data_IF_109760631405
#
_entry.id   IF_109760631405
#
_cell.length_a   1.000
_cell.length_b   1.000
_cell.length_c   1.000
_cell.angle_alpha   90.00
_cell.angle_beta   90.00
_cell.angle_gamma   90.00
#
_symmetry.space_group_name_H-M   'P 1'
#
loop_
_entity.id
_entity.type
_entity.pdbx_description
1 polymer ?
#
# COMPACT_ATOMS: atom_id res chain seq x y z
N UNK A 1 41.04 -31.64 75.18
CA UNK A 1 40.39 -31.43 75.47
C UNK A 1 40.59 -30.42 76.77
N UNK A 2 40.00 -29.39 76.78
CA UNK A 2 40.25 -27.68 77.03
C UNK A 2 39.16 -28.11 78.43
N UNK A 3 40.17 -28.47 79.59
CA UNK A 3 39.90 -28.26 80.85
C UNK A 3 39.83 -26.74 81.32
N UNK A 4 38.60 -26.35 81.81
CA UNK A 4 38.72 -25.07 82.57
C UNK A 4 38.65 -25.06 84.05
N UNK A 5 39.29 -24.43 84.74
CA UNK A 5 39.39 -24.13 86.27
C UNK A 5 37.85 -23.01 86.36
N UNK A 6 37.29 -23.54 87.03
CA UNK A 6 36.12 -23.35 87.69
C UNK A 6 36.45 -22.24 89.18
N UNK A 7 36.74 -21.36 89.37
CA UNK A 7 37.19 -20.64 90.73
C UNK A 7 35.85 -19.80 91.14
N UNK A 8 35.37 -20.68 91.87
CA UNK A 8 34.18 -19.86 92.67
C UNK A 8 34.98 -18.75 93.80
N UNK A 9 34.60 -17.38 93.10
CA UNK A 9 34.95 -16.34 94.41
C UNK A 9 34.90 -16.05 95.30
N UNK A 10 33.15 -16.35 95.40
CA UNK A 10 32.26 -15.83 96.54
C UNK A 10 31.19 -17.20 97.06
N UNK A 11 31.50 -17.85 98.22
CA UNK A 11 31.15 -18.67 98.96
C UNK A 11 29.42 -19.10 98.69
N UNK A 12 29.19 -17.73 98.98
CA UNK A 12 27.84 -17.86 99.09
C UNK A 12 26.77 -17.58 98.36
N UNK A 13 27.20 -17.37 96.77
CA UNK A 13 26.54 -17.79 95.70
C UNK A 13 26.72 -19.05 95.56
N UNK A 14 25.11 -19.49 95.76
CA UNK A 14 25.10 -21.08 95.33
C UNK A 14 24.10 -20.96 94.20
N UNK A 15 24.77 -20.39 93.20
CA UNK A 15 24.22 -20.32 91.34
C UNK A 15 25.34 -19.68 90.71
N UNK A 16 26.21 -20.47 89.99
CA UNK A 16 27.01 -20.62 88.68
C UNK A 16 26.18 -20.60 87.46
N UNK A 17 25.94 -19.26 86.87
CA UNK A 17 25.29 -19.22 85.46
C UNK A 17 26.21 -19.14 84.72
N UNK A 18 25.90 -20.31 83.88
CA UNK A 18 26.81 -20.86 82.80
C UNK A 18 25.86 -20.85 81.37
N UNK A 19 25.70 -19.01 80.23
CA UNK A 19 24.69 -19.05 79.37
C UNK A 19 25.59 -19.90 78.19
N UNK A 20 25.04 -20.64 77.90
CA UNK A 20 25.35 -21.59 76.19
C UNK A 20 24.25 -21.25 75.31
N UNK A 21 24.64 -20.69 74.50
CA UNK A 21 23.80 -20.39 73.36
C UNK A 21 24.20 -21.71 72.03
N UNK A 22 23.24 -22.76 72.81
CA UNK A 22 22.59 -23.58 71.32
C UNK A 22 22.26 -25.01 71.84
N UNK A 23 20.49 -24.81 71.74
CA UNK A 23 19.70 -26.03 72.13
C UNK A 23 18.57 -26.09 73.03
N UNK A 24 17.49 -26.13 72.83
CA UNK A 24 16.05 -25.94 73.26
C UNK A 24 15.71 -26.15 74.81
N UNK A 25 16.74 -26.61 75.53
CA UNK A 25 16.14 -27.08 76.61
C UNK A 25 17.77 -26.31 77.52
N UNK A 26 17.23 -25.74 78.77
CA UNK A 26 18.37 -24.87 79.09
C UNK A 26 19.05 -25.82 80.04
N UNK A 27 20.55 -25.59 79.62
CA UNK A 27 21.46 -26.84 80.55
C UNK A 27 21.56 -25.81 82.27
N UNK A 28 21.51 -26.87 83.49
CA UNK A 28 21.40 -26.40 84.63
C UNK A 28 22.82 -27.21 85.25
N UNK A 29 23.84 -26.52 85.88
CA UNK A 29 24.76 -27.04 86.73
C UNK A 29 24.35 -26.75 87.86
N UNK A 30 24.46 -28.11 88.88
CA UNK A 30 23.96 -27.73 90.27
C UNK A 30 24.67 -27.97 91.25
N UNK A 31 25.57 -26.85 92.35
CA UNK A 31 26.38 -27.22 93.77
C UNK A 31 25.84 -27.62 94.62
N UNK A 32 25.90 -28.98 95.15
CA UNK A 32 25.81 -29.51 96.03
C UNK A 32 26.62 -29.43 97.36
N UNK A 33 26.42 -29.60 98.10
CA UNK A 33 27.30 -29.61 99.43
C UNK A 33 27.26 -30.26 100.33
N UNK A 34 28.23 -31.54 100.38
CA UNK A 34 28.13 -32.54 101.10
C UNK A 34 29.49 -32.43 102.26
N UNK A 35 28.80 -32.77 103.39
CA UNK A 35 29.90 -32.78 104.42
C UNK A 35 31.41 -31.72 104.15
N UNK A 36 30.91 -30.35 103.96
CA UNK A 36 31.34 -29.21 103.69
C UNK A 36 32.72 -28.94 102.73
N UNK A 37 32.07 -30.18 101.68
CA UNK A 37 32.84 -29.79 100.78
C UNK A 37 31.85 -30.17 99.20
N UNK A 38 32.07 -28.97 98.93
CA UNK A 38 30.96 -28.45 97.74
C UNK A 38 31.18 -29.41 96.47
N UNK A 39 30.39 -30.45 96.17
CA UNK A 39 30.38 -30.86 94.83
C UNK A 39 29.70 -30.75 93.57
N UNK A 40 30.37 -30.12 92.59
CA UNK A 40 29.68 -29.99 91.21
C UNK A 40 29.31 -31.33 89.95
N UNK A 41 27.59 -31.07 90.29
CA UNK A 41 27.02 -31.99 89.54
C UNK A 41 26.49 -31.26 88.59
N UNK A 42 26.74 -32.25 87.30
CA UNK A 42 26.24 -31.78 86.07
C UNK A 42 25.26 -32.75 85.59
N UNK A 43 24.11 -31.99 85.86
CA UNK A 43 22.79 -33.19 85.71
C UNK A 43 22.46 -33.30 84.77
N UNK A 44 23.10 -33.00 83.24
CA UNK A 44 22.41 -32.66 82.35
C UNK A 44 23.93 -32.78 81.39
N UNK A 45 24.29 -32.96 79.93
CA UNK A 45 24.99 -33.17 78.95
C UNK A 45 25.20 -31.75 78.99
N UNK A 46 26.27 -30.73 78.96
CA UNK A 46 26.40 -29.68 78.28
C UNK A 46 27.38 -29.62 77.06
N UNK A 47 26.84 -29.49 75.79
CA UNK A 47 26.90 -29.42 74.71
C UNK A 47 28.26 -28.28 74.37
N UNK A 48 29.54 -28.00 74.55
CA UNK A 48 30.15 -27.20 74.48
C UNK A 48 31.17 -27.19 72.87
N UNK A 49 30.20 -26.36 72.37
CA UNK A 49 30.72 -26.18 70.32
C UNK A 49 32.00 -26.19 70.98
N UNK A 50 33.36 -26.19 70.27
CA UNK A 50 34.62 -26.08 70.12
C UNK A 50 34.74 -24.87 70.36
N UNK A 51 35.92 -24.09 70.70
CA UNK A 51 36.21 -22.55 71.12
C UNK A 51 36.25 -21.99 69.63
N UNK A 52 36.38 -23.05 68.36
CA UNK A 52 36.86 -22.66 67.22
C UNK A 52 35.24 -22.22 66.26
N UNK A 53 34.58 -22.31 66.74
CA UNK A 53 33.05 -21.90 66.43
C UNK A 53 32.31 -20.85 66.21
N UNK A 54 33.08 -19.60 66.55
CA UNK A 54 32.69 -18.30 66.82
C UNK A 54 32.72 -17.66 65.37
N UNK A 55 32.73 -18.39 64.45
CA UNK A 55 32.68 -18.21 62.95
C UNK A 55 31.16 -18.55 61.97
N UNK A 56 30.91 -17.90 61.07
CA UNK A 56 30.40 -18.38 59.98
C UNK A 56 30.58 -20.05 59.57
N UNK A 57 29.80 -20.89 60.12
CA UNK A 57 30.18 -22.38 59.49
C UNK A 57 30.39 -21.99 57.89
N UNK A 58 31.70 -22.80 57.26
CA UNK A 58 31.58 -22.59 56.42
C UNK A 58 30.64 -23.80 55.82
N UNK A 59 29.75 -23.31 54.71
CA UNK A 59 29.44 -24.28 53.81
C UNK A 59 29.99 -25.19 53.24
N UNK A 60 30.55 -26.89 53.70
CA UNK A 60 31.54 -27.37 53.43
C UNK A 60 31.39 -27.49 51.74
N UNK A 61 30.47 -27.48 50.99
CA UNK A 61 30.45 -27.61 49.80
C UNK A 61 28.83 -27.10 49.40
N UNK A 62 29.34 -26.23 48.31
CA UNK A 62 27.49 -25.69 47.20
C UNK A 62 28.68 -26.83 46.29
N UNK A 63 27.44 -27.81 45.64
CA UNK A 63 27.44 -28.49 44.48
C UNK A 63 27.05 -27.86 43.61
N UNK A 64 27.62 -27.97 42.49
CA UNK A 64 27.16 -27.02 41.37
C UNK A 64 26.36 -28.14 40.08
N UNK A 65 25.02 -27.81 39.73
CA UNK A 65 24.54 -28.52 39.00
C UNK A 65 24.49 -28.00 37.45
N UNK A 66 24.41 -28.69 36.54
CA UNK A 66 24.56 -28.40 34.91
C UNK A 66 24.58 -27.13 34.81
N UNK A 67 25.47 -26.17 33.91
CA UNK A 67 25.09 -25.34 33.56
C UNK A 67 25.27 -23.98 34.63
N UNK A 68 25.53 -24.33 35.79
CA UNK A 68 25.35 -23.68 37.05
C UNK A 68 27.02 -23.58 37.50
N UNK A 69 28.08 -22.77 37.21
CA UNK A 69 29.25 -22.68 37.93
C UNK A 69 29.30 -21.90 39.70
N UNK A 70 29.92 -23.18 40.16
CA UNK A 70 30.43 -22.48 41.47
C UNK A 70 31.33 -21.66 41.87
N UNK A 71 31.98 -20.90 42.33
CA UNK A 71 33.53 -20.53 42.72
C UNK A 71 33.14 -20.00 44.06
N UNK A 72 34.37 -19.59 44.76
CA UNK A 72 34.76 -19.44 46.43
C UNK A 72 35.65 -18.75 45.96
N UNK A 73 35.83 -17.16 46.68
CA UNK A 73 37.05 -16.63 47.27
C UNK A 73 37.12 -16.37 48.58
N UNK A 74 37.76 -16.50 49.55
CA UNK A 74 37.42 -16.02 50.81
C UNK A 74 36.47 -16.24 51.64
N UNK A 75 35.59 -17.49 51.02
CA UNK A 75 34.50 -17.91 52.09
C UNK A 75 33.46 -17.26 51.31
N UNK A 76 33.21 -16.55 50.28
CA UNK A 76 32.36 -16.44 49.40
C UNK A 76 31.96 -16.85 48.27
N UNK A 77 31.04 -17.41 48.36
CA UNK A 77 30.65 -18.21 47.14
C UNK A 77 30.01 -16.65 45.94
N UNK A 78 30.31 -17.30 44.97
CA UNK A 78 29.83 -16.46 43.82
C UNK A 78 29.38 -17.76 42.68
N UNK A 79 27.70 -17.64 42.41
CA UNK A 79 27.04 -18.80 41.79
C UNK A 79 26.44 -17.98 40.56
N UNK A 80 27.32 -18.28 39.30
CA UNK A 80 26.95 -17.56 37.95
C UNK A 80 26.59 -18.60 37.09
N UNK A 81 25.61 -18.37 36.21
CA UNK A 81 25.45 -19.49 34.92
C UNK A 81 26.10 -18.93 33.89
N UNK A 82 26.91 -20.43 33.72
CA UNK A 82 27.65 -20.02 32.85
C UNK A 82 27.28 -21.10 31.21
N UNK A 83 26.84 -20.09 30.55
CA UNK A 83 26.20 -20.75 29.02
C UNK A 83 25.28 -21.98 29.49
N UNK A 84 24.26 -21.55 30.33
CA UNK A 84 23.46 -22.30 30.46
C UNK A 84 22.65 -23.05 29.26
N UNK A 85 22.62 -24.13 29.10
CA UNK A 85 21.60 -24.92 27.82
C UNK A 85 20.43 -24.76 28.46
N UNK A 86 19.35 -24.04 27.83
CA UNK A 86 17.61 -23.67 28.66
C UNK A 86 17.37 -24.17 26.97
N UNK A 87 16.71 -25.88 27.34
CA UNK A 87 15.90 -26.46 26.72
C UNK A 87 14.04 -25.36 26.69
N UNK A 88 13.89 -25.12 25.53
CA UNK A 88 12.53 -24.70 25.09
C UNK A 88 11.43 -25.54 25.75
N UNK A 89 11.85 -26.69 25.93
CA UNK A 89 10.44 -27.51 26.78
C UNK A 89 10.82 -26.69 28.26
N UNK A 90 11.74 -26.12 29.12
CA UNK A 90 12.17 -25.49 30.11
C UNK A 90 11.80 -24.29 30.29
N UNK A 91 11.15 -23.78 29.33
CA UNK A 91 10.27 -22.37 29.03
C UNK A 91 9.15 -22.52 28.37
N UNK A 92 8.31 -22.47 30.25
CA UNK A 92 7.13 -22.33 29.86
C UNK A 92 6.07 -21.23 29.27
N UNK A 93 6.81 -20.21 29.00
CA UNK A 93 6.04 -18.66 28.87
C UNK A 93 6.71 -18.59 27.25
N UNK A 94 7.28 -18.94 27.04
CA UNK A 94 8.72 -18.41 25.63
C UNK A 94 7.40 -18.57 24.62
N UNK A 95 6.46 -19.19 24.08
CA UNK A 95 5.50 -19.29 23.65
C UNK A 95 4.50 -18.31 23.63
N UNK A 96 4.28 -17.82 24.46
CA UNK A 96 3.00 -16.66 25.24
C UNK A 96 4.07 -15.64 24.62
N UNK A 97 4.94 -15.33 25.84
CA UNK A 97 5.80 -13.78 25.21
C UNK A 97 6.30 -13.68 23.96
N UNK A 98 6.13 -15.03 22.89
CA UNK A 98 6.79 -14.75 21.70
C UNK A 98 5.21 -14.25 20.62
N UNK A 99 4.09 -14.35 21.40
CA UNK A 99 2.71 -14.21 21.17
C UNK A 99 2.02 -13.32 21.16
N UNK A 100 2.60 -12.54 22.38
CA UNK A 100 1.75 -11.48 22.24
C UNK A 100 3.01 -10.03 22.57
N UNK A 101 4.32 -10.50 21.91
CA UNK A 101 5.06 -9.58 21.12
C UNK A 101 4.27 -9.30 20.26
N UNK A 102 4.32 -10.29 18.54
CA UNK A 102 3.85 -10.48 17.75
C UNK A 102 2.42 -9.54 17.23
N UNK A 103 1.68 -10.17 18.41
CA UNK A 103 -0.09 -10.29 18.08
C UNK A 103 -0.39 -8.65 18.64
N UNK A 104 0.23 -7.97 19.56
CA UNK A 104 0.42 -7.19 20.28
C UNK A 104 0.67 -6.10 19.95
N UNK A 105 2.06 -5.88 19.65
CA UNK A 105 3.03 -5.27 19.63
C UNK A 105 4.07 -5.05 18.11
N UNK A 106 4.70 -6.42 17.29
CA UNK A 106 5.43 -6.60 17.19
C UNK A 106 4.54 -5.98 15.19
N UNK A 107 3.37 -6.12 14.88
CA UNK A 107 2.92 -6.01 13.86
C UNK A 107 2.14 -4.56 13.35
N UNK A 108 2.68 -3.76 12.50
CA UNK A 108 1.52 -2.55 12.15
C UNK A 108 0.75 -2.60 11.36
N UNK A 109 -0.43 -2.50 11.11
CA UNK A 109 -1.09 -2.64 10.04
C UNK A 109 -1.53 -1.46 9.05
N UNK A 110 -1.39 -2.01 7.63
CA UNK A 110 -0.36 -0.94 6.71
C UNK A 110 -2.88 -0.02 6.77
N UNK A 111 -2.55 0.55 5.42
CA UNK A 111 -3.79 0.87 5.04
C UNK A 111 -5.10 -0.21 4.50
N UNK A 112 -6.21 -0.35 4.68
CA UNK A 112 -6.94 -1.27 4.46
C UNK A 112 -6.64 -2.86 5.19
N UNK A 113 -5.45 -2.94 5.83
CA UNK A 113 -5.28 -4.36 6.60
C UNK A 113 -5.54 -4.37 8.23
N UNK A 114 -6.35 -4.70 8.78
CA UNK A 114 -6.81 -5.35 9.97
C UNK A 114 -5.99 -6.46 10.17
N UNK A 115 -4.97 -6.11 11.92
CA UNK A 115 -4.45 -7.09 12.54
C UNK A 115 -5.12 -7.49 14.04
N UNK A 116 -5.68 -8.42 14.08
CA UNK A 116 -6.55 -8.70 15.57
C UNK A 116 -5.67 -9.61 16.35
N UNK A 117 -4.82 -9.78 17.28
CA UNK A 117 -4.71 -10.59 18.37
C UNK A 117 -5.96 -10.84 19.31
N UNK A 118 -6.01 -12.66 19.34
CA UNK A 118 -6.53 -12.92 20.38
C UNK A 118 -5.96 -13.80 21.39
N UNK A 119 -5.62 -13.50 22.39
CA UNK A 119 -4.51 -13.89 23.62
C UNK A 119 -5.52 -15.15 24.16
N UNK A 120 -6.56 -15.28 24.53
CA UNK A 120 -7.63 -16.42 25.05
C UNK A 120 -6.92 -17.67 23.56
N UNK A 121 -6.57 -17.17 22.80
CA UNK A 121 -6.81 -18.55 21.71
C UNK A 121 -5.47 -18.76 20.90
N UNK A 122 -4.59 -17.69 21.27
CA UNK A 122 -3.01 -17.73 20.71
C UNK A 122 -2.85 -17.27 19.29
N UNK A 123 -4.27 -16.89 18.53
CA UNK A 123 -3.75 -16.56 17.28
C UNK A 123 -3.94 -15.27 16.80
N UNK A 124 -3.33 -14.90 15.76
CA UNK A 124 -3.47 -13.25 15.14
C UNK A 124 -4.17 -13.54 13.85
N UNK A 125 -5.16 -12.90 13.86
CA UNK A 125 -5.78 -12.57 12.65
C UNK A 125 -5.63 -11.34 11.16
N UNK A 126 -4.95 -11.46 10.69
CA UNK A 126 -4.76 -10.57 9.56
C UNK A 126 -6.59 -10.74 8.47
N UNK A 127 -6.96 -9.34 8.50
CA UNK A 127 -7.66 -9.44 7.82
C UNK A 127 -7.78 -8.17 6.25
N UNK A 128 -8.17 -7.91 5.23
CA UNK A 128 -8.33 -6.88 4.75
C UNK A 128 -9.34 -6.71 3.75
N UNK A 129 -9.50 -4.98 3.78
CA UNK A 129 -11.02 -4.55 3.60
C UNK A 129 -10.80 -3.48 2.50
N UNK A 130 -11.84 -3.32 1.85
CA UNK A 130 -11.60 -2.16 0.84
C UNK A 130 -11.15 -3.05 -0.64
N UNK A 131 -10.93 -4.57 -0.75
CA UNK A 131 -10.52 -4.94 -2.02
C UNK A 131 -11.72 -5.33 -2.82
N UNK A 132 -11.49 -4.69 -3.95
CA UNK A 132 -12.46 -4.90 -5.25
C UNK A 132 -12.40 -6.87 -4.87
N UNK A 133 -13.37 -7.52 -4.97
CA UNK A 133 -13.61 -8.93 -5.51
C UNK A 133 -13.17 -8.88 -6.49
N UNK A 134 -12.34 -9.86 -6.76
CA UNK A 134 -11.70 -10.51 -7.74
C UNK A 134 -12.68 -11.39 -8.53
N UNK A 135 -12.40 -10.35 -9.85
CA UNK A 135 -14.22 -10.94 -10.55
C UNK A 135 -14.37 -9.96 -11.69
N UNK A 136 -15.18 -10.67 -13.06
CA UNK A 136 -15.48 -10.26 -14.26
C UNK A 136 -16.75 -9.27 -13.38
N UNK A 137 -16.70 -7.94 -13.30
CA UNK A 137 -17.96 -7.35 -12.39
C UNK A 137 -19.01 -7.19 -13.33
N UNK A 138 -18.75 -7.30 -14.87
CA UNK A 138 -20.10 -7.13 -15.98
C UNK A 138 -21.21 -8.38 -15.75
N UNK A 139 -20.93 -9.01 -14.43
CA UNK A 139 -22.00 -10.00 -14.42
C UNK A 139 -23.18 -9.54 -13.96
N UNK A 140 -23.11 -8.50 -12.75
CA UNK A 140 -24.53 -7.99 -11.89
C UNK A 140 -24.81 -7.03 -12.34
N UNK A 141 -24.95 -6.60 -13.62
CA UNK A 141 -25.32 -5.68 -15.14
C UNK A 141 -25.37 -4.38 -14.29
N UNK A 142 -24.33 -3.69 -14.48
CA UNK A 142 -24.29 -2.41 -14.53
C UNK A 142 -24.34 -1.64 -15.73
N UNK A 143 -25.41 -1.26 -16.17
CA UNK A 143 -26.26 -0.29 -17.48
C UNK A 143 -25.85 0.86 -17.14
N UNK A 144 -25.48 1.16 -18.42
CA UNK A 144 -24.66 2.85 -18.94
C UNK A 144 -26.17 3.23 -19.55
N UNK A 145 -26.72 4.01 -18.99
CA UNK A 145 -27.82 5.07 -19.08
C UNK A 145 -26.63 6.14 -20.21
N UNK A 146 -28.25 6.77 -21.12
CA UNK A 146 -27.29 7.90 -21.75
C UNK A 146 -26.81 9.12 -20.83
N UNK A 147 -27.20 9.23 -19.61
CA UNK A 147 -26.21 9.93 -18.76
C UNK A 147 -25.15 9.72 -18.31
N UNK A 148 -24.45 8.82 -18.42
CA UNK A 148 -23.22 7.94 -18.12
C UNK A 148 -22.63 8.38 -19.39
N UNK A 149 -22.84 8.55 -20.48
CA UNK A 149 -21.93 9.41 -21.43
C UNK A 149 -21.55 10.66 -21.65
N UNK A 150 -21.27 11.37 -20.95
CA UNK A 150 -21.04 13.01 -21.23
C UNK A 150 -20.41 13.43 -22.11
N UNK A 151 -19.05 12.80 -22.52
CA UNK A 151 -18.49 13.06 -23.79
C UNK A 151 -18.91 12.10 -24.70
N UNK A 152 -19.89 11.64 -25.28
CA UNK A 152 -19.72 10.93 -26.40
C UNK A 152 -19.63 12.33 -27.55
N UNK A 153 -20.68 12.97 -27.42
CA UNK A 153 -20.64 14.24 -28.66
C UNK A 153 -19.52 14.92 -29.02
N UNK A 154 -18.49 14.48 -27.75
CA UNK A 154 -17.31 15.50 -27.58
C UNK A 154 -16.15 14.38 -28.05
N UNK A 155 -16.16 12.98 -28.19
CA UNK A 155 -15.70 11.97 -28.74
C UNK A 155 -16.07 11.13 -30.02
N UNK A 156 -17.67 11.88 -30.69
CA UNK A 156 -18.00 11.21 -31.53
C UNK A 156 -17.73 12.63 -32.84
N UNK A 157 -16.39 13.01 -33.38
CA UNK A 157 -16.52 14.34 -34.13
C UNK A 157 -17.15 13.67 -35.42
N UNK A 158 -17.60 12.55 -35.54
CA UNK A 158 -18.17 11.99 -37.37
C UNK A 158 -19.35 11.34 -37.32
N UNK A 159 -20.11 11.47 -36.44
CA UNK A 159 -21.64 10.72 -36.07
C UNK A 159 -22.88 12.00 -36.30
N UNK A 160 -21.94 13.11 -35.51
CA UNK A 160 -23.15 14.60 -35.42
C UNK A 160 -23.63 14.33 -36.83
N UNK A 161 -24.75 14.85 -37.28
CA UNK A 161 -25.47 14.70 -38.30
C UNK A 161 -24.58 16.21 -38.98
N UNK A 162 -24.72 16.45 -39.97
CA UNK A 162 -23.78 18.37 -40.05
C UNK A 162 -24.38 18.95 -40.08
N UNK A 163 -23.77 20.25 -39.02
CA UNK A 163 -24.30 21.14 -38.23
C UNK A 163 -25.00 22.00 -38.91
N UNK A 164 -24.36 22.55 -39.85
CA UNK A 164 -24.18 23.39 -40.75
C UNK A 164 -23.51 23.31 -42.50
N UNK A 165 -24.50 23.55 -43.26
CA UNK A 165 -23.47 23.45 -44.61
C UNK A 165 -23.31 25.15 -45.34
N UNK A 166 -22.39 25.81 -45.87
CA UNK A 166 -22.37 27.58 -45.67
C UNK A 166 -22.79 27.16 -47.49
N UNK A 167 -23.52 27.62 -47.68
CA UNK A 167 -23.66 28.10 -49.21
C UNK A 167 -22.68 28.94 -50.28
N UNK A 168 -21.71 28.72 -50.96
CA UNK A 168 -20.98 29.63 -51.72
C UNK A 168 -21.72 30.33 -52.81
N UNK A 169 -21.66 31.19 -53.26
CA UNK A 169 -22.41 32.34 -54.57
C UNK A 169 -22.33 31.33 -55.55
N UNK A 170 -24.27 31.64 -56.00
CA UNK A 170 -24.59 30.60 -57.05
C UNK A 170 -25.02 29.71 -56.28
N UNK A 171 -24.83 28.69 -54.98
CA UNK A 171 -25.45 27.69 -54.79
C UNK A 171 -26.53 27.92 -53.42
N UNK A 172 -27.38 27.20 -53.74
CA UNK A 172 -28.89 27.18 -52.81
C UNK A 172 -28.43 25.54 -51.48
N UNK A 173 -28.53 26.14 -50.91
CA UNK A 173 -28.64 24.93 -49.89
C UNK A 173 -29.68 24.90 -49.07
N UNK A 174 -30.47 23.60 -48.73
CA UNK A 174 -31.94 23.53 -47.97
C UNK A 174 -31.81 22.30 -47.39
N UNK A 175 -32.51 22.14 -45.91
CA UNK A 175 -32.11 21.08 -45.14
C UNK A 175 -33.30 20.82 -44.69
N UNK A 176 -34.10 19.46 -44.66
CA UNK A 176 -34.76 19.28 -43.94
C UNK A 176 -34.69 17.71 -43.61
N UNK A 177 -35.09 17.71 -42.51
CA UNK A 177 -34.90 16.32 -41.66
C UNK A 177 -33.42 15.89 -41.65
N UNK A 178 -32.45 16.96 -41.82
CA UNK A 178 -31.20 16.14 -42.12
C UNK A 178 -30.32 15.56 -43.17
N UNK A 179 -31.34 15.78 -44.41
CA UNK A 179 -31.20 15.68 -45.41
C UNK A 179 -30.82 16.99 -46.16
N UNK A 180 -29.70 17.02 -47.12
CA UNK A 180 -29.31 18.53 -47.59
C UNK A 180 -29.29 18.49 -49.08
N UNK A 181 -30.47 18.93 -49.61
CA UNK A 181 -30.28 19.42 -51.15
C UNK A 181 -29.34 20.91 -51.62
N UNK A 182 -29.02 20.27 -52.14
CA UNK A 182 -27.43 21.24 -52.82
C UNK A 182 -28.02 21.86 -54.27
N UNK A 183 -28.85 22.65 -54.79
CA UNK A 183 -29.12 23.60 -55.89
C UNK A 183 -28.12 24.39 -56.20
N UNK A 184 -28.16 24.59 -58.04
CA UNK A 184 -27.45 25.46 -58.37
C UNK A 184 -28.31 26.71 -58.15
N UNK A 185 -28.37 27.97 -57.53
CA UNK A 185 -28.82 28.77 -57.86
C UNK A 185 -28.51 30.58 -58.71
N UNK A 186 -27.21 30.30 -59.10
CA UNK A 186 -26.99 31.04 -60.19
C UNK A 186 -26.75 30.83 -61.72
N UNK A 187 -26.38 31.89 -62.58
CA UNK A 187 -26.47 31.93 -63.85
C UNK A 187 -25.47 31.38 -64.36
N UNK A 188 -24.52 30.00 -64.60
CA UNK A 188 -23.16 29.47 -64.94
C UNK A 188 -23.11 29.21 -66.14
N UNK A 189 -24.12 29.78 -67.20
CA UNK A 189 -24.09 30.07 -68.21
C UNK A 189 -23.90 31.05 -68.82
N UNK A 190 -23.31 31.30 -70.28
CA UNK A 190 -22.96 32.66 -70.92
C UNK A 190 -24.29 33.26 -71.42
N UNK A 191 -24.26 34.92 -71.56
CA UNK A 191 -25.17 35.13 -71.21
C UNK A 191 -25.42 35.30 -73.06
N UNK A 192 -26.65 35.53 -73.83
CA UNK A 192 -27.05 35.56 -75.25
C UNK A 192 -25.54 36.27 -75.80
N UNK A 193 -25.68 37.60 -75.56
CA UNK A 193 -24.26 38.34 -75.99
C UNK A 193 -23.06 37.90 -76.01
N UNK A 194 -22.69 37.44 -74.93
CA UNK A 194 -21.48 36.63 -74.42
C UNK A 194 -21.25 35.13 -75.64
N UNK A 195 -22.49 34.56 -76.24
CA UNK A 195 -22.45 33.95 -77.07
C UNK A 195 -22.20 34.64 -78.56
N UNK A 196 -23.09 35.52 -78.73
CA UNK A 196 -22.98 36.01 -79.78
C UNK A 196 -21.43 36.78 -80.04
N UNK A 197 -21.32 37.25 -79.58
CA UNK A 197 -19.79 38.32 -79.19
C UNK A 197 -18.99 36.27 -80.16
N UNK A 198 -19.05 35.66 -79.18
CA UNK A 198 -18.09 34.65 -79.14
C UNK A 198 -18.29 33.80 -80.58
N UNK A 199 -19.52 33.95 -81.11
CA UNK A 199 -19.87 33.64 -82.58
C UNK A 199 -19.20 34.66 -83.53
N UNK A 200 -19.40 36.07 -84.02
CA UNK A 200 -19.07 37.00 -84.46
C UNK A 200 -17.26 36.64 -84.88
N UNK A 201 -16.44 36.43 -83.10
CA UNK A 201 -15.47 36.05 -83.39
C UNK A 201 -14.87 35.10 -84.12
N UNK A 202 -16.06 33.89 -83.95
CA UNK A 202 -15.47 32.50 -84.48
C UNK A 202 -15.80 32.70 -85.95
N UNK A 203 -16.32 33.18 -86.74
CA UNK A 203 -17.20 33.57 -88.05
C UNK A 203 -15.86 33.90 -89.11
N UNK A 204 -15.33 33.60 -89.87
CA UNK A 204 -14.62 34.15 -90.76
C UNK A 204 -15.06 34.07 -92.14
N UNK A 205 -14.96 35.30 -92.91
CA UNK A 205 -15.97 35.21 -94.01
C UNK A 205 -14.70 34.59 -95.01
N UNK A 206 -15.01 33.72 -95.89
CA UNK A 206 -14.34 33.16 -97.05
C UNK A 206 -14.54 34.56 -98.56
N UNK A 207 -13.72 34.56 -99.71
CA UNK A 207 -13.80 34.88 -100.42
C UNK A 207 -15.32 35.32 -100.80
N UNK A 208 -15.86 36.40 -101.21
CA UNK A 208 -17.38 36.74 -101.50
C UNK A 208 -18.36 36.93 -100.39
N UNK A 209 -18.10 36.33 -99.32
CA UNK A 209 -18.94 36.52 -98.57
C UNK A 209 -18.84 37.43 -97.56
N UNK A 210 -19.32 37.81 -97.20
CA UNK A 210 -19.82 39.19 -96.00
C UNK A 210 -20.59 38.50 -95.16
N UNK A 211 -19.97 39.05 -93.63
CA UNK A 211 -20.49 38.58 -92.01
C UNK A 211 -20.98 40.22 -91.66
N UNK A 212 -21.90 40.55 -91.41
CA UNK A 212 -22.53 41.68 -91.10
C UNK A 212 -23.15 41.28 -89.31
N UNK A 213 -22.05 41.45 -88.61
CA UNK A 213 -22.31 41.30 -87.16
C UNK A 213 -23.30 42.90 -86.34
N UNK A 214 -24.64 42.73 -86.38
CA UNK A 214 -25.24 43.62 -85.37
C UNK A 214 -25.98 43.60 -84.07
N UNK A 215 -25.20 43.87 -83.12
CA UNK A 215 -24.95 44.11 -81.62
C UNK A 215 -26.25 44.90 -80.83
N UNK A 216 -26.75 46.08 -81.55
CA UNK A 216 -28.17 46.57 -81.31
C UNK A 216 -29.75 45.69 -81.49
N UNK A 217 -28.96 44.75 -82.54
CA UNK A 217 -30.59 43.92 -83.32
C UNK A 217 -30.49 42.82 -82.85
N UNK A 218 -29.32 41.86 -81.76
CA UNK A 218 -28.79 40.77 -81.70
C UNK A 218 -28.98 39.60 -83.26
N UNK A 219 -28.21 40.43 -84.11
CA UNK A 219 -28.08 39.45 -85.30
C UNK A 219 -27.33 39.55 -86.07
N UNK A 220 -27.04 38.30 -87.38
CA UNK A 220 -25.97 37.76 -88.16
C UNK A 220 -26.49 38.07 -89.47
N UNK A 221 -26.40 38.71 -90.54
CA UNK A 221 -26.37 38.71 -91.32
C UNK A 221 -25.26 38.02 -92.49
N UNK A 222 -25.50 36.85 -93.27
CA UNK A 222 -24.41 36.01 -93.91
C UNK A 222 -25.22 36.82 -95.52
N UNK A 223 -24.25 37.35 -96.23
CA UNK A 223 -24.68 37.55 -97.60
C UNK A 223 -23.25 37.07 -98.32
N UNK A 224 -23.58 37.08 -99.53
CA UNK A 224 -22.66 36.76 -101.12
C UNK A 224 -22.62 38.20 -101.88
N UNK A 225 -21.37 37.93 -102.63
CA UNK A 225 -21.25 39.36 -103.76
C UNK A 225 -20.67 38.26 -104.56
N UNK A 226 -21.31 38.99 -105.46
CA UNK A 226 -20.35 38.25 -107.17
C UNK A 226 -20.74 36.96 -107.45
N UNK A 227 -22.24 36.89 -107.20
CA UNK A 227 -22.89 35.77 -108.03
C UNK A 227 -23.37 36.67 -109.47
N UNK A 228 -22.44 35.62 -110.45
CA UNK A 228 -23.10 35.43 -111.57
C UNK A 228 -23.98 34.64 -111.92
N UNK A 229 -25.15 35.06 -112.72
CA UNK A 229 -26.72 34.38 -112.62
C UNK A 229 -25.59 33.00 -113.78
N UNK A 230 -26.11 31.82 -113.62
CA UNK A 230 -26.21 31.23 -114.82
C UNK A 230 -27.08 31.01 -115.96
N UNK A 231 -26.64 32.14 -116.48
CA UNK A 231 -27.50 32.56 -117.61
C UNK A 231 -26.61 32.31 -118.82
N UNK A 232 -26.75 31.62 -120.16
CA UNK A 232 -26.16 32.06 -121.61
C UNK A 232 -25.59 33.29 -122.03
N UNK A 233 -24.34 34.07 -121.52
CA UNK A 233 -24.28 34.98 -122.31
C UNK A 233 -23.66 34.90 -123.63
N UNK A 234 -24.64 34.72 -124.57
CA UNK A 234 -23.86 35.14 -126.16
C UNK A 234 -25.45 35.32 -126.56
N UNK A 235 -25.61 36.41 -126.62
CA UNK A 235 -26.92 37.03 -127.69
C UNK A 235 -25.66 38.11 -128.67
N UNK A 236 -24.60 37.73 -129.44
CA UNK A 236 -23.87 38.09 -130.81
C UNK A 236 -22.68 38.96 -130.24
N UNK A 237 -21.68 37.87 -131.17
CA UNK A 237 -20.56 38.44 -131.89
C UNK A 237 -19.03 38.21 -131.16
N UNK A 238 -18.28 37.34 -131.36
CA UNK A 238 -16.85 36.78 -131.57
C UNK A 238 -16.82 36.51 -133.44
#
# INVERSE_FOLDING_TARGET
MSCFDVKILDPDINTIQIETCIGDQPASIDILTYDNVSVVEVNSCVALLPSDINGLIPVKDILSGSGINVSSTSGVYTIDLSNPIIYSSGIVDLLENVQDIIGNSGLSAGNYININYNDNTGFTTVSATGLQPSGNYSLVGHTHTSDNITNFNSSVSGLLPVKSINAGSGIGIVSSSGDFTVSVTGTFGLTGEQVDDRVKDLLVPGAYINLNYNDNLDSLTISVTGLQPSGNYSVVGH
#
